data_IF_758147537839
#
_entry.id   IF_758147537839
#
_cell.length_a   1.000
_cell.length_b   1.000
_cell.length_c   1.000
_cell.angle_alpha   90.00
_cell.angle_beta   90.00
_cell.angle_gamma   90.00
#
_symmetry.space_group_name_H-M   'P 1'
#
loop_
_entity.id
_entity.type
_entity.pdbx_description
1 polymer ?
#
# COMPACT_ATOMS: atom_id res chain seq x y z
N UNK A 1 3.36 -11.27 11.98
CA UNK A 1 2.52 -10.55 10.57
C UNK A 1 2.39 -11.82 9.73
N UNK A 2 1.30 -11.90 9.23
CA UNK A 2 0.90 -12.88 8.53
C UNK A 2 1.34 -12.61 6.99
N UNK A 3 1.59 -13.67 6.02
CA UNK A 3 1.85 -13.44 5.18
C UNK A 3 0.55 -12.97 4.27
N UNK A 4 0.82 -11.83 4.05
CA UNK A 4 -0.60 -10.94 3.53
C UNK A 4 -0.10 -9.33 2.87
N UNK A 5 -0.53 -9.39 2.18
CA UNK A 5 -0.48 -8.14 0.83
C UNK A 5 -1.86 -7.92 0.45
N UNK A 6 -1.70 -6.15 1.35
CA UNK A 6 -3.09 -5.66 1.64
C UNK A 6 -2.96 -4.24 0.41
N UNK A 7 -4.42 -4.47 0.39
CA UNK A 7 -4.72 -3.23 -0.63
C UNK A 7 -5.88 -2.68 0.55
N UNK A 8 -6.21 -1.34 1.00
CA UNK A 8 -7.26 -0.54 0.98
C UNK A 8 -8.24 0.23 0.35
N UNK A 9 -8.71 0.99 -0.58
CA UNK A 9 -8.99 1.24 -1.14
C UNK A 9 -10.87 1.04 -2.12
N UNK A 10 -11.39 1.89 -2.37
CA UNK A 10 -12.78 1.93 -3.19
C UNK A 10 -12.40 0.58 -4.57
N UNK A 11 -13.27 -0.31 -4.55
CA UNK A 11 -12.82 -0.81 -6.04
C UNK A 11 -13.74 0.02 -7.14
N UNK A 12 -12.93 0.43 -7.68
CA UNK A 12 -12.70 1.50 -8.87
C UNK A 12 -11.47 1.34 -9.62
N UNK A 13 -11.89 1.41 -11.08
CA UNK A 13 -10.91 1.05 -12.00
C UNK A 13 -9.65 2.39 -11.71
N UNK A 14 -9.67 3.15 -10.94
CA UNK A 14 -8.48 4.22 -10.48
C UNK A 14 -8.28 3.52 -9.65
N UNK A 15 -8.26 2.52 -8.97
CA UNK A 15 -7.39 1.85 -7.54
C UNK A 15 -6.19 0.92 -8.73
N UNK A 16 -6.14 0.65 -9.89
CA UNK A 16 -5.26 -0.57 -10.14
C UNK A 16 -5.43 -1.82 -9.58
N UNK A 17 -6.45 -2.39 -9.05
CA UNK A 17 -6.94 -3.62 -8.04
C UNK A 17 -6.54 -4.78 -8.82
N UNK A 18 -6.92 -4.53 -10.40
CA UNK A 18 -6.87 -5.78 -10.92
C UNK A 18 -5.12 -5.78 -11.67
N UNK A 19 -4.42 -4.29 -11.49
CA UNK A 19 -2.81 -4.72 -11.56
C UNK A 19 -2.58 -5.63 -10.75
N UNK A 20 -2.70 -5.67 -9.38
CA UNK A 20 -2.21 -6.45 -8.18
C UNK A 20 -2.94 -7.59 -8.11
N UNK A 21 -4.03 -7.91 -8.64
CA UNK A 21 -4.43 -9.51 -9.12
C UNK A 21 -3.53 -10.17 -9.56
N UNK A 22 -3.16 -9.40 -10.90
CA UNK A 22 -2.49 -9.77 -12.42
C UNK A 22 -1.04 -10.28 -11.92
N UNK A 23 -0.49 -9.15 -11.29
CA UNK A 23 0.93 -8.80 -10.50
C UNK A 23 1.11 -10.72 -9.31
N UNK A 24 0.40 -10.56 -8.56
CA UNK A 24 0.37 -11.97 -7.71
C UNK A 24 0.04 -12.98 -8.63
N UNK A 25 -1.03 -13.31 -9.00
CA UNK A 25 -0.77 -14.15 -10.47
C UNK A 25 0.06 -14.68 -11.00
N UNK A 26 1.14 -13.73 -11.50
CA UNK A 26 2.43 -14.00 -12.16
C UNK A 26 3.71 -14.46 -11.70
N UNK A 27 3.46 -14.58 -9.62
CA UNK A 27 4.54 -14.60 -8.95
C UNK A 27 4.70 -16.44 -9.13
N UNK A 28 5.93 -16.90 -9.31
CA UNK A 28 6.04 -18.44 -8.93
C UNK A 28 5.24 -18.89 -7.77
N UNK A 29 4.28 -20.14 -8.09
CA UNK A 29 3.53 -20.51 -7.29
C UNK A 29 4.26 -20.88 -6.31
N UNK A 30 5.39 -21.35 -5.78
CA UNK A 30 6.15 -21.92 -5.01
C UNK A 30 6.42 -20.12 -3.45
N UNK A 31 6.91 -19.48 -4.75
CA UNK A 31 7.23 -18.13 -3.77
C UNK A 31 5.67 -17.91 -3.35
N UNK A 32 4.55 -17.50 -4.11
CA UNK A 32 3.20 -17.19 -3.57
C UNK A 32 2.97 -18.29 -2.52
N UNK A 33 3.37 -19.22 -2.16
CA UNK A 33 2.78 -19.99 -1.02
C UNK A 33 2.72 -19.76 0.39
N UNK A 34 1.38 -19.65 0.80
CA UNK A 34 1.02 -19.35 2.11
C UNK A 34 0.68 -17.44 2.52
N UNK A 35 1.19 -16.91 1.13
CA UNK A 35 0.44 -15.87 0.62
C UNK A 35 -1.22 -15.41 0.00
N UNK A 36 -1.49 -14.38 0.30
CA UNK A 36 -2.62 -14.00 0.48
C UNK A 36 -2.78 -12.68 -0.21
N UNK A 37 -3.89 -12.24 -1.23
CA UNK A 37 -4.26 -10.29 -1.38
C UNK A 37 -5.79 -10.58 -0.71
N UNK A 38 -5.34 -9.50 0.10
CA UNK A 38 -6.51 -8.75 1.21
C UNK A 38 -6.88 -7.31 0.55
N UNK A 39 -8.52 -7.71 0.18
CA UNK A 39 -8.87 -5.98 -0.58
C UNK A 39 -9.76 -5.73 0.90
N UNK A 40 -9.44 -4.62 1.41
CA UNK A 40 -10.17 -3.71 1.63
C UNK A 40 -10.99 -2.83 1.64
N UNK A 41 -12.17 -2.65 1.92
CA UNK A 41 -13.27 -1.78 0.56
C UNK A 41 -14.47 -2.38 -0.62
N UNK A 42 -14.31 -1.68 -0.88
CA UNK A 42 -16.04 -1.81 -1.99
C UNK A 42 -15.92 -1.01 -2.97
N UNK A 43 -16.81 -1.22 -3.67
CA UNK A 43 -17.21 -0.40 -5.14
C UNK A 43 -17.62 -1.23 -6.19
N UNK A 44 -18.08 -1.00 -7.49
CA UNK A 44 -18.49 -1.21 -8.57
C UNK A 44 -17.64 -2.37 -9.15
N UNK A 45 -16.32 -2.40 -9.21
CA UNK A 45 -15.38 -3.81 -9.78
C UNK A 45 -15.44 -5.07 -8.79
N UNK A 46 -16.29 -4.57 -8.23
CA UNK A 46 -16.31 -6.17 -7.00
C UNK A 46 -16.20 -7.48 -7.98
N UNK A 47 -17.38 -7.50 -8.29
CA UNK A 47 -17.55 -8.87 -9.30
C UNK A 47 -16.89 -9.15 -10.50
N UNK A 48 -16.18 -8.31 -11.06
CA UNK A 48 -15.22 -8.07 -12.10
C UNK A 48 -13.69 -8.41 -11.29
N UNK A 49 -13.58 -8.00 -10.34
CA UNK A 49 -12.04 -8.29 -9.51
C UNK A 49 -12.40 -9.50 -8.95
N UNK A 50 -13.45 -10.23 -8.52
CA UNK A 50 -13.67 -12.00 -8.13
C UNK A 50 -13.50 -12.34 -9.73
N UNK A 51 -14.09 -11.89 -10.38
CA UNK A 51 -14.10 -13.45 -11.74
C UNK A 51 -12.25 -12.88 -12.32
N UNK A 52 -11.99 -12.34 -12.32
CA UNK A 52 -10.68 -11.85 -12.51
C UNK A 52 -9.81 -12.75 -11.71
N UNK A 53 -9.68 -12.83 -10.32
CA UNK A 53 -9.12 -13.90 -9.65
C UNK A 53 -9.34 -14.93 -9.80
N UNK A 54 -11.06 -15.40 -9.72
CA UNK A 54 -11.03 -17.13 -10.51
C UNK A 54 -10.19 -17.20 -11.84
N UNK A 55 -10.57 -16.41 -12.60
CA UNK A 55 -10.05 -16.64 -14.42
C UNK A 55 -8.32 -17.08 -14.12
N UNK A 56 -7.59 -16.34 -13.10
CA UNK A 56 -6.01 -16.55 -13.26
C UNK A 56 -5.75 -17.58 -11.74
N UNK A 57 -6.40 -18.39 -11.44
CA UNK A 57 -7.00 -19.38 -11.04
C UNK A 57 -5.95 -19.20 -9.39
N UNK A 58 -6.35 -17.90 -8.75
CA UNK A 58 -5.70 -17.50 -7.35
C UNK A 58 -7.61 -17.13 -6.81
N UNK A 59 -8.18 -17.59 -7.13
CA UNK A 59 -9.71 -16.80 -6.32
C UNK A 59 -10.04 -17.35 -4.59
N UNK A 60 -8.92 -18.41 -4.37
CA UNK A 60 -8.83 -18.86 -2.99
C UNK A 60 -7.95 -17.86 -2.00
N UNK A 61 -6.78 -17.48 -2.66
CA UNK A 61 -6.31 -16.54 -2.10
C UNK A 61 -6.39 -14.94 -2.02
N UNK A 62 -7.71 -14.54 -2.41
CA UNK A 62 -7.85 -13.07 -2.87
C UNK A 62 -9.10 -12.94 -2.08
N UNK A 63 -8.86 -12.21 -1.20
CA UNK A 63 -10.07 -12.13 0.12
C UNK A 63 -10.66 -10.06 -0.13
N UNK A 64 -12.11 -10.87 -0.38
CA UNK A 64 -12.04 -9.46 -0.45
C UNK A 64 -13.52 -8.66 1.18
N UNK A 65 -12.44 -8.34 1.45
CA UNK A 65 -13.04 -8.28 3.16
C UNK A 65 -14.69 -7.31 3.20
N UNK A 66 -14.96 -6.42 1.82
CA UNK A 66 -15.42 -5.36 2.00
C UNK A 66 -15.26 -3.92 2.53
N UNK A 67 -16.18 -3.02 3.24
CA UNK A 67 -16.14 -1.93 3.82
C UNK A 67 -15.50 -2.41 4.75
N UNK A 68 -14.72 -1.58 6.04
CA UNK A 68 -14.37 -1.56 7.25
C UNK A 68 -14.08 -0.51 7.62
N UNK A 69 -15.06 0.17 8.60
CA UNK A 69 -14.73 1.65 9.34
C UNK A 69 -13.47 1.07 10.23
N UNK A 70 -12.79 0.25 10.86
CA UNK A 70 -11.27 0.20 11.11
C UNK A 70 -10.35 -0.70 10.09
N UNK A 71 -9.85 0.11 8.85
CA UNK A 71 -9.11 -0.59 8.26
C UNK A 71 -7.50 -0.93 8.80
N UNK A 72 -7.24 -0.40 10.13
CA UNK A 72 -5.46 -0.17 10.64
C UNK A 72 -5.31 -1.42 10.98
N UNK A 73 -6.56 -2.35 11.76
CA UNK A 73 -6.28 -3.47 12.29
C UNK A 73 -5.37 -4.44 11.43
N UNK A 74 -5.65 -4.61 9.94
CA UNK A 74 -5.68 -5.07 8.62
C UNK A 74 -4.01 -4.68 8.15
N UNK A 75 -3.67 -3.28 8.61
CA UNK A 75 -2.45 -3.18 8.64
C UNK A 75 -1.58 -3.30 9.20
N UNK A 76 -1.92 -3.64 10.42
CA UNK A 76 -0.69 -3.75 11.59
C UNK A 76 -0.29 -5.64 11.43
N UNK A 77 -1.13 -6.33 11.05
CA UNK A 77 -1.23 -7.63 10.58
C UNK A 77 -0.45 -8.08 9.61
N UNK A 78 -1.04 -7.23 8.10
CA UNK A 78 -0.34 -7.45 7.21
C UNK A 78 1.20 -6.92 7.24
N UNK A 79 2.30 -7.60 6.11
CA UNK A 79 3.21 -8.07 5.38
C UNK A 79 3.74 -6.63 4.58
N UNK A 80 2.89 -6.62 3.82
CA UNK A 80 3.23 -5.50 2.25
C UNK A 80 2.12 -5.17 2.00
N UNK A 81 1.90 -3.30 1.72
CA UNK A 81 0.97 -2.59 1.29
C UNK A 81 1.37 -2.58 0.35
N UNK A 82 0.16 -2.62 -0.91
CA UNK A 82 0.06 -2.16 -2.14
C UNK A 82 -0.80 -1.28 -2.57
N UNK A 83 -0.20 -0.19 -3.32
CA UNK A 83 -1.12 1.24 -4.16
C UNK A 83 -0.90 1.14 -5.14
N UNK A 84 -1.25 0.36 -5.87
CA UNK A 84 -1.15 0.16 -8.14
C UNK A 84 -2.18 1.23 -8.26
N UNK A 85 -2.63 2.42 -7.81
CA UNK A 85 -3.35 3.32 -8.54
C UNK A 85 -3.13 3.52 -9.76
N UNK A 86 -3.65 4.23 -10.94
CA UNK A 86 -3.75 5.26 -11.88
C UNK A 86 -3.19 6.38 -11.45
N UNK A 87 -4.05 6.58 -10.40
CA UNK A 87 -4.16 8.13 -9.82
C UNK A 87 -4.49 8.59 -8.64
N UNK A 88 -3.83 9.43 -7.64
CA UNK A 88 -3.89 9.75 -6.35
C UNK A 88 -3.81 11.38 -6.38
N UNK A 89 -4.69 12.00 -5.68
CA UNK A 89 -4.10 12.98 -4.86
C UNK A 89 -3.15 12.38 -3.51
N UNK A 90 -3.84 12.38 -2.61
CA UNK A 90 -2.91 12.59 -1.19
C UNK A 90 -3.22 11.30 -0.76
N UNK A 91 -2.93 10.21 -0.67
CA UNK A 91 -3.60 8.74 -0.35
C UNK A 91 -3.57 8.21 0.93
N UNK A 92 -4.43 8.71 1.90
CA UNK A 92 -4.53 8.62 3.63
C UNK A 92 -4.21 7.17 3.77
N UNK A 93 -4.74 5.86 2.92
CA UNK A 93 -4.50 4.86 3.36
C UNK A 93 -3.52 4.36 3.41
N UNK A 94 -2.01 5.16 2.39
CA UNK A 94 -0.77 4.41 2.54
C UNK A 94 -0.15 5.62 3.74
N UNK A 95 -0.41 6.63 4.25
CA UNK A 95 -0.07 7.20 4.87
C UNK A 95 -0.09 6.39 6.56
N UNK A 96 -1.91 5.99 6.31
CA UNK A 96 -1.75 4.84 7.64
C UNK A 96 -0.91 3.92 7.43
N UNK A 97 -0.98 2.95 6.46
CA UNK A 97 0.20 2.23 6.46
C UNK A 97 1.53 2.16 7.11
N UNK A 98 2.44 3.20 6.37
CA UNK A 98 3.31 3.93 6.63
C UNK A 98 3.62 4.44 8.21
N UNK A 99 2.81 4.82 8.69
CA UNK A 99 2.54 5.10 10.34
C UNK A 99 2.35 3.78 10.90
N UNK A 100 2.32 2.98 10.62
CA UNK A 100 2.27 1.38 11.47
C UNK A 100 3.56 0.69 11.30
N UNK A 101 4.35 1.23 10.03
CA UNK A 101 5.81 0.66 9.67
C UNK A 101 5.90 -0.27 8.47
N UNK A 102 4.61 -0.62 8.06
CA UNK A 102 4.19 -1.38 7.01
C UNK A 102 4.76 -0.84 5.60
N UNK A 103 5.94 -1.70 4.81
CA UNK A 103 6.75 -1.01 3.92
C UNK A 103 5.28 -1.44 2.15
N UNK A 104 5.65 -0.57 1.78
CA UNK A 104 4.84 0.01 0.56
C UNK A 104 5.36 -0.34 -0.97
N UNK A 105 4.26 -1.04 -1.80
CA UNK A 105 4.44 -0.99 -3.35
C UNK A 105 3.69 -0.02 -3.85
N UNK A 106 3.73 1.51 -3.85
CA UNK A 106 2.99 2.33 -4.99
C UNK A 106 3.30 2.55 -6.62
N UNK A 107 2.76 3.07 -7.48
CA UNK A 107 2.47 3.22 -8.44
C UNK A 107 3.56 4.58 -8.90
N UNK A 108 3.83 5.15 -9.57
CA UNK A 108 4.61 6.49 -9.86
C UNK A 108 3.36 7.36 -10.70
N UNK A 109 2.01 6.78 -10.25
CA UNK A 109 0.84 7.26 -11.16
C UNK A 109 0.25 9.04 -10.91
N UNK A 110 1.28 9.42 -9.94
CA UNK A 110 0.94 10.70 -9.33
C UNK A 110 2.08 11.38 -8.40
N UNK A 111 2.21 12.80 -8.31
CA UNK A 111 3.07 13.41 -7.25
C UNK A 111 2.59 12.87 -6.15
N UNK A 112 1.48 12.68 -5.69
CA UNK A 112 1.31 12.30 -4.15
C UNK A 112 2.04 11.18 -3.33
N UNK A 113 1.38 9.81 -4.21
CA UNK A 113 2.74 8.72 -3.48
C UNK A 113 4.14 9.27 -3.73
N UNK A 114 4.42 9.78 -4.47
CA UNK A 114 6.03 10.12 -4.44
C UNK A 114 6.53 11.11 -3.84
N UNK A 115 5.73 11.82 -3.23
CA UNK A 115 6.30 12.87 -2.60
C UNK A 115 6.39 12.18 -0.30
N UNK A 116 5.67 11.14 -0.56
CA UNK A 116 5.73 10.10 0.63
C UNK A 116 6.66 9.09 0.32
N UNK A 117 6.88 8.56 -0.57
CA UNK A 117 7.43 7.57 -0.80
C UNK A 117 8.63 7.52 -1.54
N UNK A 118 9.68 7.36 -1.70
CA UNK A 118 11.28 7.61 -2.02
C UNK A 118 11.25 5.88 -2.19
N UNK A 119 11.73 5.86 -4.05
CA UNK A 119 12.20 4.60 -3.90
C UNK A 119 13.49 3.96 -3.10
N UNK A 120 12.98 2.21 -2.72
CA UNK A 120 14.14 2.01 -2.30
C UNK A 120 14.74 2.62 -0.57
N UNK A 121 13.94 3.34 -0.48
CA UNK A 121 13.65 4.09 0.70
C UNK A 121 12.86 3.61 2.14
N UNK A 122 11.75 4.39 1.55
CA UNK A 122 10.31 4.40 2.30
C UNK A 122 9.61 3.22 1.74
N UNK A 123 9.96 2.31 0.49
CA UNK A 123 8.67 1.51 -0.01
C UNK A 123 9.69 1.62 -1.79
N UNK A 124 9.18 0.50 -2.56
CA UNK A 124 9.42 0.52 -3.57
C UNK A 124 8.35 1.03 -4.64
N UNK A 125 9.09 1.89 -5.92
CA UNK A 125 8.16 2.50 -6.66
C UNK A 125 8.24 1.60 -7.86
N UNK A 126 6.98 1.72 -8.95
CA UNK A 126 6.96 0.89 -10.09
C UNK A 126 5.66 1.87 -10.99
N UNK A 127 6.24 1.51 -12.00
CA UNK A 127 5.72 2.28 -13.17
C UNK A 127 4.11 2.23 -13.17
N UNK A 128 3.37 2.46 -13.26
CA UNK A 128 1.90 2.61 -13.54
C UNK A 128 1.84 2.24 -14.73
N UNK A 129 0.68 1.07 -14.99
CA UNK A 129 0.21 -0.24 -15.61
C UNK A 129 0.68 -1.11 -16.05
N UNK A 130 1.55 -0.91 -14.97
CA UNK A 130 3.03 -1.97 -15.10
C UNK A 130 2.98 -3.68 -14.10
N UNK A 131 1.52 -4.25 -14.26
CA UNK A 131 1.60 -5.33 -13.34
C UNK A 131 2.85 -6.09 -13.02
N UNK A 132 3.83 -6.39 -14.52
CA UNK A 132 5.11 -7.49 -14.22
C UNK A 132 6.17 -6.37 -13.46
N UNK A 133 6.10 -5.30 -13.40
CA UNK A 133 7.28 -4.37 -12.55
C UNK A 133 6.60 -4.51 -10.85
N UNK A 134 5.07 -4.40 -10.88
CA UNK A 134 4.26 -4.92 -9.91
C UNK A 134 4.81 -5.85 -9.00
N UNK A 135 4.86 -6.96 -10.12
CA UNK A 135 5.26 -8.30 -9.18
C UNK A 135 6.61 -8.74 -8.81
N UNK A 136 7.51 -8.35 -9.71
CA UNK A 136 8.72 -8.56 -9.55
C UNK A 136 9.17 -7.40 -8.16
N UNK A 137 8.18 -6.05 -8.00
CA UNK A 137 8.47 -5.58 -6.33
C UNK A 137 7.63 -6.58 -5.08
N UNK A 138 6.42 -7.06 -5.69
CA UNK A 138 6.35 -7.73 -4.41
C UNK A 138 7.03 -9.11 -4.37
N UNK A 139 7.81 -9.69 -5.43
CA UNK A 139 8.52 -10.74 -5.17
C UNK A 139 10.03 -10.24 -4.38
N UNK A 140 10.33 -9.31 -4.55
CA UNK A 140 11.59 -8.47 -3.77
C UNK A 140 10.82 -8.83 -2.28
N UNK A 141 9.86 -8.05 -1.88
CA UNK A 141 9.57 -8.45 -0.65
C UNK A 141 8.93 -9.06 -0.11
N UNK A 142 8.38 -10.13 -0.88
CA UNK A 142 8.04 -11.68 -0.47
C UNK A 142 9.50 -12.74 -0.13
N UNK A 143 10.55 -12.36 -0.55
CA UNK A 143 11.60 -12.95 -0.61
C UNK A 143 12.46 -12.26 0.47
N UNK A 144 12.71 -10.91 0.76
CA UNK A 144 13.44 -9.97 1.27
C UNK A 144 13.16 -9.85 2.98
N UNK A 145 13.23 -9.95 3.93
CA UNK A 145 11.92 -9.70 5.19
C UNK A 145 12.89 -8.76 6.23
N UNK A 146 14.20 -9.12 5.86
CA UNK A 146 15.19 -7.68 5.98
C UNK A 146 14.69 -6.11 5.46
N UNK A 147 14.92 -6.53 4.17
CA UNK A 147 14.03 -5.44 3.40
C UNK A 147 12.74 -4.62 3.99
N UNK A 148 11.86 -5.63 4.04
CA UNK A 148 10.13 -4.61 4.40
C UNK A 148 10.28 -4.50 5.51
N UNK A 149 11.48 -4.98 6.43
CA UNK A 149 11.64 -4.05 8.18
C UNK A 149 12.54 -2.87 8.10
N UNK A 150 13.34 -2.99 6.74
CA UNK A 150 14.22 -1.27 6.93
C UNK A 150 13.07 -0.54 5.88
N UNK A 151 12.30 -0.79 4.90
CA UNK A 151 11.37 0.04 4.35
C UNK A 151 10.73 0.67 5.25
N UNK A 152 9.74 0.00 6.04
CA UNK A 152 8.56 -0.10 6.67
C UNK A 152 9.18 0.59 7.97
N UNK A 153 10.57 0.37 8.72
CA UNK A 153 11.14 1.21 9.82
C UNK A 153 11.26 3.03 9.13
N UNK A 154 11.61 3.06 7.79
CA UNK A 154 12.28 4.66 7.43
C UNK A 154 10.93 5.04 6.93
N UNK A 155 9.82 4.60 6.50
CA UNK A 155 8.60 4.91 5.97
C UNK A 155 7.97 5.50 7.16
N UNK A 156 7.91 4.95 8.25
CA UNK A 156 7.58 5.12 9.98
C UNK A 156 8.01 6.27 10.58
N UNK A 157 9.60 6.52 10.20
CA UNK A 157 10.47 7.84 10.64
C UNK A 157 9.79 9.14 9.89
N UNK A 158 9.76 8.91 8.74
CA UNK A 158 9.20 10.00 7.74
C UNK A 158 8.18 10.28 8.36
N UNK A 159 7.06 10.03 8.30
CA UNK A 159 5.27 10.33 8.87
C UNK A 159 5.85 10.89 10.23
N UNK A 160 6.99 10.44 10.53
CA UNK A 160 6.99 11.38 12.44
C UNK A 160 7.50 12.80 12.25
N UNK A 161 7.71 13.07 11.15
CA UNK A 161 8.28 14.45 10.57
C UNK A 161 7.63 15.50 10.35
N UNK A 162 6.17 14.39 9.96
CA UNK A 162 4.70 15.51 10.05
C UNK A 162 3.78 15.19 11.07
N UNK A 163 4.44 14.33 12.35
CA UNK A 163 3.20 14.98 13.19
C UNK A 163 3.23 16.16 13.58
N UNK A 164 2.05 16.25 14.50
CA UNK A 164 1.70 17.63 14.65
C UNK A 164 2.68 18.76 15.93
N UNK A 165 3.04 17.64 16.70
CA UNK A 165 4.35 18.52 17.32
C UNK A 165 5.65 19.00 17.16
N UNK A 166 5.97 18.21 15.62
CA UNK A 166 7.18 18.86 14.88
C UNK A 166 6.79 20.01 14.10
N UNK A 167 5.47 19.81 13.49
CA UNK A 167 4.97 21.24 12.07
C UNK A 167 4.26 21.99 12.74
N UNK A 168 3.62 22.35 14.15
CA UNK A 168 3.22 23.30 15.03
C UNK A 168 4.06 24.36 15.42
N UNK A 169 5.48 24.17 15.36
CA UNK A 169 6.08 25.54 15.37
C UNK A 169 6.39 26.37 14.54
N UNK A 170 6.52 25.50 13.47
CA UNK A 170 6.38 26.34 12.10
C UNK A 170 5.23 26.62 11.71
N UNK A 171 4.28 26.43 11.69
CA UNK A 171 3.14 27.39 11.05
C UNK A 171 3.17 28.51 11.79
N UNK A 172 3.17 28.21 13.43
CA UNK A 172 3.33 29.53 14.26
C UNK A 172 3.98 30.66 14.08
N UNK A 173 4.98 29.83 13.52
CA UNK A 173 6.64 30.82 13.14
C UNK A 173 5.79 31.63 11.80
N UNK A 174 4.83 30.58 10.98
CA UNK A 174 4.25 31.78 9.27
C UNK A 174 3.21 32.21 9.55
N UNK A 175 2.87 31.96 10.62
CA UNK A 175 1.34 32.68 10.55
C UNK A 175 1.43 33.86 12.23
N UNK A 176 2.59 33.95 12.39
CA UNK A 176 2.97 34.67 13.41
C UNK A 176 2.03 35.01 14.91
N UNK A 177 1.80 33.58 15.46
CA UNK A 177 0.82 33.34 16.49
C UNK A 177 1.85 33.41 17.71
N UNK A 178 1.20 34.14 18.88
CA UNK A 178 1.42 33.23 20.03
C UNK A 178 2.32 31.97 20.40
N UNK A 179 3.69 32.22 21.32
CA UNK A 179 3.81 31.07 22.17
C UNK A 179 2.66 30.35 23.06
N UNK A 180 2.30 29.02 22.77
CA UNK A 180 1.16 28.61 23.98
C UNK A 180 2.10 28.83 25.27
N UNK A 181 1.31 29.50 26.41
CA UNK A 181 1.64 29.22 27.64
C UNK A 181 2.31 27.99 28.14
#
# INVERSE_FOLDING_TARGET
>A
LQQEILAVARLVPQKGLDLLIRAFASLDPLLRAGWRVTLVGDGPERDRLQRLAQDLAIGDVVVFEGFRSDPFSFMQRASIFALPSRFEGMPNALLEAMAVGLPAVVSDASPGPLEMVRDGVHGLVVPTENHRALARALQQLIEDGPLRQRLGAAARQKLRALDWSVVEPHWRSVLALPAQP
#
